data_IF_707600249443
#
_entry.id   IF_707600249443
#
_cell.length_a   1.000
_cell.length_b   1.000
_cell.length_c   1.000
_cell.angle_alpha   90.00
_cell.angle_beta   90.00
_cell.angle_gamma   90.00
#
_symmetry.space_group_name_H-M   'P 1'
#
loop_
_entity.id
_entity.type
_entity.pdbx_description
1 polymer ?
#
# COMPACT_ATOMS: atom_id res chain seq x y z
N UNK A 1 -6.92 -31.86 4.07
CA UNK A 1 -5.89 -30.56 3.48
C UNK A 1 -6.72 -30.33 2.50
N UNK A 2 -6.98 -28.92 2.68
CA UNK A 2 -7.89 -28.03 1.58
C UNK A 2 -6.58 -27.95 -0.12
N UNK A 3 -7.62 -27.36 -1.24
CA UNK A 3 -6.54 -27.18 -2.14
C UNK A 3 -5.77 -25.58 -1.84
N UNK A 4 -6.49 -25.17 -1.26
CA UNK A 4 -5.76 -23.58 -0.56
C UNK A 4 -4.40 -24.12 0.00
N UNK A 5 -4.69 -24.71 1.07
CA UNK A 5 -3.45 -25.29 2.08
C UNK A 5 -2.33 -25.97 0.83
N UNK A 6 -1.98 -26.45 -0.13
CA UNK A 6 -1.74 -27.12 -0.96
C UNK A 6 -0.97 -26.15 -1.73
N UNK A 7 -1.84 -25.28 -2.14
CA UNK A 7 -1.19 -23.52 -3.15
C UNK A 7 -0.41 -22.97 -2.03
N UNK A 8 -0.89 -22.86 -0.51
CA UNK A 8 -0.05 -21.91 0.60
C UNK A 8 1.86 -22.84 0.41
N UNK A 9 1.00 -24.39 1.01
CA UNK A 9 2.49 -24.51 1.04
C UNK A 9 3.25 -24.95 -0.15
N UNK A 10 3.03 -24.94 -1.48
CA UNK A 10 3.88 -24.81 -2.21
C UNK A 10 4.72 -23.13 -2.59
N UNK A 11 3.57 -22.21 -2.06
CA UNK A 11 4.60 -21.24 -2.65
C UNK A 11 5.63 -20.74 -1.14
N UNK A 12 5.23 -21.25 -0.41
CA UNK A 12 5.95 -21.42 1.22
C UNK A 12 7.47 -21.99 1.05
N UNK A 13 7.32 -23.40 0.21
CA UNK A 13 8.35 -24.29 0.04
C UNK A 13 9.48 -23.58 -0.71
N UNK A 14 9.22 -22.57 -1.68
CA UNK A 14 10.16 -21.78 -2.54
C UNK A 14 10.70 -20.34 -1.63
N UNK A 15 9.79 -19.97 -0.90
CA UNK A 15 10.64 -18.73 0.13
C UNK A 15 11.39 -19.46 1.26
N UNK A 16 11.02 -20.67 1.57
CA UNK A 16 11.80 -21.25 3.09
C UNK A 16 13.05 -22.40 2.20
N UNK A 17 12.92 -22.43 0.84
CA UNK A 17 14.08 -23.38 -0.15
C UNK A 17 13.61 -25.09 0.70
N UNK A 18 12.71 -24.71 0.42
CA UNK A 18 12.37 -26.70 0.83
C UNK A 18 11.54 -27.18 0.00
N UNK A 19 11.18 -28.71 0.19
CA UNK A 19 10.19 -29.25 -0.74
C UNK A 19 9.08 -29.16 -0.19
N UNK A 20 7.54 -29.07 -1.01
CA UNK A 20 6.01 -28.95 -0.67
C UNK A 20 5.78 -29.77 0.33
N UNK A 21 6.42 -31.30 0.54
CA UNK A 21 6.17 -32.03 1.16
C UNK A 21 6.37 -31.88 2.77
N UNK A 22 7.87 -31.44 2.76
CA UNK A 22 8.10 -31.07 4.28
C UNK A 22 7.37 -29.71 4.57
N UNK A 23 6.84 -29.06 4.24
CA UNK A 23 6.28 -27.48 3.86
C UNK A 23 4.75 -27.87 5.03
N UNK A 24 4.05 -29.45 3.95
CA UNK A 24 2.73 -29.71 4.49
C UNK A 24 3.16 -30.41 5.59
N UNK A 25 3.72 -31.03 6.07
CA UNK A 25 4.45 -31.62 7.22
C UNK A 25 4.85 -31.12 8.55
N UNK A 26 5.16 -29.76 8.33
CA UNK A 26 5.10 -28.83 9.20
C UNK A 26 3.88 -27.92 9.29
N UNK A 27 3.47 -28.16 8.80
CA UNK A 27 2.00 -26.68 8.60
C UNK A 27 1.31 -27.80 9.44
N UNK A 28 0.95 -29.39 9.26
CA UNK A 28 0.16 -30.28 10.00
C UNK A 28 0.38 -30.48 11.46
N UNK A 29 2.17 -30.20 12.19
CA UNK A 29 2.51 -30.37 13.34
C UNK A 29 2.00 -28.77 13.75
N UNK A 30 2.08 -27.64 13.45
CA UNK A 30 1.63 -26.35 13.65
C UNK A 30 0.41 -26.34 14.03
N UNK A 31 -0.51 -26.88 13.01
CA UNK A 31 -2.01 -26.96 13.18
C UNK A 31 -2.37 -27.47 14.64
N UNK A 32 -1.39 -28.87 14.37
CA UNK A 32 -1.72 -29.76 15.62
C UNK A 32 -1.56 -29.10 17.73
N UNK A 33 -0.99 -27.97 16.69
CA UNK A 33 -0.31 -26.41 18.29
C UNK A 33 1.20 -27.45 18.64
N UNK A 34 1.77 -27.99 17.39
CA UNK A 34 3.32 -28.12 17.99
C UNK A 34 4.35 -27.00 18.10
N UNK A 35 4.80 -26.39 18.70
CA UNK A 35 5.97 -25.15 18.38
C UNK A 35 6.84 -25.37 17.75
N UNK A 36 7.45 -24.46 17.40
CA UNK A 36 8.86 -24.30 16.28
C UNK A 36 9.96 -24.92 17.40
N UNK A 37 10.38 -24.88 18.06
CA UNK A 37 11.53 -25.18 19.04
C UNK A 37 10.76 -27.38 18.90
N UNK A 38 9.81 -27.30 19.41
CA UNK A 38 9.49 -28.73 19.55
C UNK A 38 9.39 -29.70 18.18
N UNK A 39 8.98 -28.95 17.17
CA UNK A 39 9.44 -29.88 15.50
C UNK A 39 10.75 -29.96 15.27
N UNK A 40 11.64 -28.83 15.24
CA UNK A 40 12.73 -28.33 15.04
C UNK A 40 13.78 -30.02 16.08
N UNK A 41 13.23 -29.64 16.90
CA UNK A 41 13.87 -30.76 17.59
C UNK A 41 13.40 -32.68 17.80
N UNK A 42 12.41 -32.64 17.67
CA UNK A 42 11.69 -33.47 18.08
C UNK A 42 11.00 -34.21 16.47
N UNK A 43 10.68 -33.86 15.86
CA UNK A 43 10.03 -34.12 14.51
C UNK A 43 10.75 -33.56 13.51
N UNK A 44 12.32 -33.86 13.27
CA UNK A 44 13.08 -33.63 12.09
C UNK A 44 12.99 -34.62 10.84
N UNK A 45 12.76 -35.82 11.75
CA UNK A 45 12.53 -37.24 10.58
C UNK A 45 11.23 -36.84 9.78
N UNK A 46 9.81 -35.79 10.36
CA UNK A 46 8.54 -35.96 10.21
C UNK A 46 8.64 -34.74 8.78
N UNK A 47 9.93 -33.52 8.99
CA UNK A 47 9.82 -32.58 8.30
C UNK A 47 11.05 -32.59 7.31
N UNK A 48 11.85 -33.72 7.06
CA UNK A 48 13.01 -34.31 6.04
C UNK A 48 14.22 -33.10 6.83
N UNK A 49 14.19 -32.42 7.93
CA UNK A 49 15.15 -32.07 8.54
C UNK A 49 14.87 -30.20 8.83
N UNK A 50 14.01 -29.87 8.30
CA UNK A 50 13.62 -28.02 8.33
C UNK A 50 14.34 -27.51 9.60
N UNK A 51 15.33 -26.25 9.75
CA UNK A 51 15.52 -25.90 10.79
C UNK A 51 14.77 -24.53 11.75
N UNK A 52 15.23 -24.37 12.73
CA UNK A 52 14.94 -23.45 13.25
C UNK A 52 14.15 -22.10 12.56
N UNK A 53 15.24 -21.65 11.86
CA UNK A 53 15.15 -20.64 10.99
C UNK A 53 14.12 -20.29 9.90
N UNK A 54 14.01 -22.02 8.88
CA UNK A 54 13.27 -22.38 8.29
C UNK A 54 11.65 -22.42 8.52
N UNK A 55 11.57 -22.90 9.80
CA UNK A 55 10.16 -23.16 10.84
C UNK A 55 9.78 -21.45 10.99
N UNK A 56 10.47 -21.29 11.70
CA UNK A 56 10.07 -19.59 11.88
C UNK A 56 9.26 -18.98 10.69
N UNK A 57 9.75 -18.35 9.80
CA UNK A 57 9.84 -18.05 8.35
C UNK A 57 8.39 -19.00 7.87
N UNK A 58 8.69 -20.27 8.18
CA UNK A 58 7.13 -20.80 7.18
C UNK A 58 6.22 -20.54 8.49
N UNK A 59 6.22 -20.58 9.73
CA UNK A 59 5.34 -19.89 10.77
C UNK A 59 4.66 -18.71 10.14
N UNK A 60 5.55 -17.58 10.18
CA UNK A 60 5.59 -16.31 9.80
C UNK A 60 4.29 -16.55 8.61
N UNK A 61 5.15 -16.64 7.58
CA UNK A 61 4.13 -16.72 6.08
C UNK A 61 2.81 -17.27 5.89
N UNK A 62 2.94 -18.23 6.62
CA UNK A 62 1.60 -19.40 6.43
C UNK A 62 0.42 -18.66 7.18
N UNK A 63 0.80 -18.36 8.33
CA UNK A 63 0.24 -16.91 8.91
C UNK A 63 -0.17 -15.74 7.72
N UNK A 64 0.23 -15.19 7.09
CA UNK A 64 0.43 -14.01 6.51
C UNK A 64 -0.31 -14.49 5.45
N UNK A 65 -0.27 -15.74 4.58
CA UNK A 65 -0.52 -16.07 3.36
C UNK A 65 -2.26 -16.47 3.56
N UNK A 66 -2.60 -17.28 5.09
CA UNK A 66 -4.09 -17.59 5.25
C UNK A 66 -4.78 -16.60 5.34
N UNK A 67 -4.76 -15.01 6.16
CA UNK A 67 -5.11 -14.09 6.47
C UNK A 67 -5.64 -13.45 4.86
N UNK A 68 -3.95 -13.13 3.97
CA UNK A 68 -4.75 -13.18 2.33
C UNK A 68 -5.64 -13.80 2.06
N UNK A 69 -5.94 -14.76 1.95
CA UNK A 69 -6.93 -15.54 1.62
C UNK A 69 -8.23 -15.62 2.00
N UNK A 70 -7.93 -15.50 3.18
CA UNK A 70 -9.44 -15.19 4.39
C UNK A 70 -10.01 -14.26 3.49
N UNK A 71 -9.39 -12.57 3.27
CA UNK A 71 -9.36 -11.23 2.70
C UNK A 71 -10.35 -11.66 1.43
N UNK A 72 -8.99 -12.40 0.48
CA UNK A 72 -9.84 -13.25 -1.15
C UNK A 72 -11.20 -13.18 -0.81
N UNK A 73 -11.42 -14.47 0.22
CA UNK A 73 -12.54 -14.76 0.25
C UNK A 73 -13.72 -13.91 0.57
N UNK A 74 -13.64 -12.90 1.29
CA UNK A 74 -14.51 -12.54 2.03
C UNK A 74 -14.51 -11.06 0.77
N UNK A 75 -13.94 -10.54 0.04
CA UNK A 75 -13.82 -9.44 -0.83
C UNK A 75 -14.47 -10.20 -2.07
N UNK A 76 -14.69 -11.75 -2.67
CA UNK A 76 -15.30 -12.20 -3.50
C UNK A 76 -16.76 -12.00 -3.57
N UNK A 77 -16.54 -12.72 -1.74
CA UNK A 77 -18.16 -12.84 -1.58
C UNK A 77 -19.20 -11.80 -1.11
N UNK A 78 -18.82 -10.45 -1.30
CA UNK A 78 -19.05 -9.17 -0.80
C UNK A 78 -19.31 -8.68 -2.00
N UNK A 79 -18.41 -8.50 -3.25
CA UNK A 79 -18.66 -8.39 -4.77
C UNK A 79 -20.34 -9.06 -5.30
N UNK A 80 -19.86 -10.26 -4.93
CA UNK A 80 -20.54 -11.40 -5.80
C UNK A 80 -22.08 -11.05 -5.25
N UNK A 81 -22.27 -10.11 -4.00
CA UNK A 81 -23.49 -10.22 -3.26
C UNK A 81 -24.09 -8.98 -3.55
N UNK A 82 -23.28 -8.18 -4.16
CA UNK A 82 -23.80 -6.76 -5.19
C UNK A 82 -24.26 -7.07 -6.32
N UNK A 83 -23.95 -8.12 -6.81
CA UNK A 83 -24.07 -9.12 -8.11
C UNK A 83 -22.79 -8.14 -9.55
N UNK A 84 -21.80 -7.95 -8.71
CA UNK A 84 -21.03 -7.51 -9.77
C UNK A 84 -19.69 -8.05 -10.01
N UNK A 85 -19.60 -9.15 -9.51
CA UNK A 85 -18.74 -10.23 -10.10
C UNK A 85 -18.14 -10.88 -11.62
N UNK A 86 -17.62 -10.17 -12.40
CA UNK A 86 -17.05 -10.40 -13.24
C UNK A 86 -15.99 -11.97 -13.87
N UNK A 87 -15.70 -12.59 -14.50
CA UNK A 87 -15.00 -13.19 -14.75
C UNK A 87 -13.78 -12.49 -14.90
N UNK A 88 -13.73 -11.64 -15.06
CA UNK A 88 -12.17 -11.11 -15.23
C UNK A 88 -11.51 -10.48 -14.11
N UNK A 89 -12.77 -9.74 -13.08
CA UNK A 89 -12.48 -9.39 -11.95
C UNK A 89 -12.20 -10.52 -11.39
N UNK A 90 -12.63 -11.73 -11.30
CA UNK A 90 -12.84 -12.94 -10.55
C UNK A 90 -11.32 -13.54 -10.87
N UNK A 91 -10.83 -13.24 -11.75
CA UNK A 91 -9.56 -13.96 -12.28
C UNK A 91 -8.36 -12.72 -11.91
N UNK A 92 -8.56 -11.58 -11.68
CA UNK A 92 -7.60 -10.58 -10.79
C UNK A 92 -7.40 -10.86 -9.47
N UNK A 93 -8.72 -10.66 -9.04
CA UNK A 93 -9.34 -10.76 -7.19
C UNK A 93 -8.30 -12.22 -7.14
N UNK A 94 -8.25 -13.67 -7.87
CA UNK A 94 -7.35 -14.83 -8.07
C UNK A 94 -5.85 -14.69 -7.98
N UNK A 95 -5.31 -13.79 -8.95
CA UNK A 95 -3.85 -13.42 -9.26
C UNK A 95 -3.68 -12.52 -8.36
N UNK A 96 -3.78 -11.37 -7.43
CA UNK A 96 -3.63 -11.09 -6.57
C UNK A 96 -2.85 -11.36 -5.72
N UNK A 97 -1.13 -11.20 -5.70
CA UNK A 97 -0.14 -11.58 -4.76
C UNK A 97 0.10 -11.22 -3.51
N UNK A 98 -0.37 -9.12 -3.22
CA UNK A 98 -0.50 -8.67 -2.07
C UNK A 98 -1.80 -8.65 -1.23
N UNK A 99 -2.18 -8.74 0.01
CA UNK A 99 -3.09 -7.85 0.65
C UNK A 99 -3.26 -6.07 -0.38
N UNK A 100 -2.80 -5.29 -0.09
CA UNK A 100 -2.72 -4.22 -1.00
C UNK A 100 -3.88 -4.16 -2.40
N UNK A 101 -2.91 -5.09 -3.25
CA UNK A 101 -3.65 -5.24 -4.61
C UNK A 101 -5.25 -5.88 -4.12
N UNK A 102 -5.76 -6.66 -3.45
CA UNK A 102 -6.89 -6.86 -2.94
C UNK A 102 -7.58 -6.07 -2.76
N UNK A 103 -7.11 -5.24 -1.70
CA UNK A 103 -7.76 -4.10 -1.64
C UNK A 103 -8.32 -2.60 -2.21
N UNK A 104 -7.00 -2.52 -3.19
CA UNK A 104 -7.28 -1.73 -4.53
C UNK A 104 -8.11 -2.31 -5.60
N UNK A 105 -8.32 -3.89 -5.82
CA UNK A 105 -9.57 -4.76 -6.56
C UNK A 105 -10.55 -4.27 -5.83
N UNK A 106 -10.89 -3.99 -4.70
CA UNK A 106 -12.16 -4.39 -3.73
C UNK A 106 -12.69 -2.20 -3.34
N UNK A 107 -11.91 -1.20 -3.84
CA UNK A 107 -12.06 0.20 -3.20
C UNK A 107 -13.29 0.32 -4.10
N UNK A 108 -13.68 -0.12 -5.42
CA UNK A 108 -14.78 0.22 -6.46
C UNK A 108 -16.25 0.08 -5.52
N UNK A 109 -16.30 -1.29 -4.59
CA UNK A 109 -17.61 -2.61 -4.23
C UNK A 109 -17.29 -2.11 -2.63
N UNK A 110 -16.25 -1.48 -2.20
CA UNK A 110 -16.59 -1.28 -0.46
C UNK A 110 -17.67 -0.40 -0.18
N UNK A 111 -18.68 -0.39 0.93
CA UNK A 111 -19.45 0.30 1.24
C UNK A 111 -19.10 2.00 1.25
N UNK A 112 -19.26 2.48 0.82
CA UNK A 112 -18.78 4.54 1.14
C UNK A 112 -19.70 5.00 1.73
N UNK A 113 -19.08 6.51 2.39
CA UNK A 113 -20.09 7.32 3.12
C UNK A 113 -20.13 8.25 1.76
N UNK A 114 -20.91 9.11 1.91
CA UNK A 114 -21.62 9.72 0.65
C UNK A 114 -20.79 11.00 0.05
N UNK A 115 -20.13 10.46 -0.81
CA UNK A 115 -18.39 11.05 -1.35
C UNK A 115 -19.19 12.28 -1.99
N UNK A 116 -18.02 13.30 -2.38
CA UNK A 116 -18.67 14.46 -3.63
C UNK A 116 -18.69 14.14 -4.83
N UNK A 117 -18.28 12.94 -4.91
CA UNK A 117 -18.86 12.13 -6.42
C UNK A 117 -20.14 11.68 -6.42
N UNK A 118 -20.65 11.15 -5.31
CA UNK A 118 -21.26 10.49 -5.02
C UNK A 118 -22.65 11.22 -5.62
N UNK A 119 -22.59 12.54 -4.20
CA UNK A 119 -23.47 13.76 -4.47
C UNK A 119 -23.62 14.09 -6.02
N UNK A 120 -22.58 14.17 -6.63
CA UNK A 120 -22.20 14.45 -8.19
C UNK A 120 -22.95 13.36 -9.04
N UNK A 121 -23.09 12.45 -8.83
CA UNK A 121 -24.23 11.59 -9.78
C UNK A 121 -25.31 11.72 -9.27
N UNK A 122 -26.07 11.64 -8.06
CA UNK A 122 -27.12 12.47 -7.58
C UNK A 122 -27.49 13.56 -8.53
N UNK A 123 -26.78 14.34 -8.11
CA UNK A 123 -27.28 15.46 -8.95
C UNK A 123 -27.47 15.38 -10.70
N UNK A 124 -26.89 14.24 -11.20
CA UNK A 124 -26.89 13.83 -12.86
C UNK A 124 -26.06 14.62 -13.31
N UNK A 125 -24.91 14.39 -12.93
CA UNK A 125 -23.40 14.81 -13.24
C UNK A 125 -22.74 13.85 -14.23
N UNK A 126 -23.37 12.40 -13.61
CA UNK A 126 -22.73 11.13 -14.14
C UNK A 126 -22.82 11.14 -15.93
N UNK A 127 -23.61 11.79 -16.37
CA UNK A 127 -23.74 11.25 -17.97
C UNK A 127 -22.78 12.57 -18.68
N UNK A 128 -22.60 13.60 -17.77
CA UNK A 128 -21.65 14.58 -18.08
C UNK A 128 -20.48 13.86 -17.97
N UNK A 129 -20.02 13.35 -17.25
CA UNK A 129 -18.21 13.02 -16.54
C UNK A 129 -17.82 11.93 -17.88
N UNK A 130 -18.98 10.98 -18.27
CA UNK A 130 -18.61 9.83 -18.97
C UNK A 130 -18.50 10.55 -20.92
N UNK A 131 -19.76 11.45 -20.95
CA UNK A 131 -19.71 12.36 -22.10
C UNK A 131 -18.08 13.19 -22.29
N UNK A 132 -17.54 13.38 -21.61
CA UNK A 132 -15.99 13.99 -21.09
C UNK A 132 -15.32 12.76 -21.86
N UNK A 133 -15.39 11.93 -21.22
CA UNK A 133 -14.35 10.34 -21.55
C UNK A 133 -14.67 10.01 -22.70
N UNK A 134 -15.84 9.79 -22.94
CA UNK A 134 -15.98 9.21 -24.97
C UNK A 134 -15.38 10.21 -25.77
N UNK A 135 -15.70 11.38 -25.48
CA UNK A 135 -15.24 12.33 -26.56
C UNK A 135 -14.27 13.54 -26.36
N UNK A 136 -13.40 13.02 -26.27
CA UNK A 136 -12.04 13.81 -25.86
C UNK A 136 -11.96 15.16 -27.05
N UNK A 137 -12.70 15.29 -27.94
CA UNK A 137 -12.50 17.02 -28.85
C UNK A 137 -13.66 17.37 -28.52
N UNK A 138 -14.79 17.42 -27.86
CA UNK A 138 -15.79 18.15 -27.14
C UNK A 138 -15.49 19.08 -26.64
N UNK A 139 -15.84 20.09 -26.13
CA UNK A 139 -15.83 21.49 -25.23
C UNK A 139 -16.59 21.09 -24.01
N UNK A 140 -15.75 20.68 -22.58
CA UNK A 140 -16.27 20.33 -21.66
C UNK A 140 -17.34 21.05 -21.18
N UNK A 141 -17.25 22.72 -21.21
CA UNK A 141 -17.82 23.90 -20.87
C UNK A 141 -19.06 23.91 -21.78
N UNK A 142 -18.80 23.56 -23.07
CA UNK A 142 -20.18 23.26 -23.75
C UNK A 142 -21.16 22.47 -23.26
N UNK A 143 -20.42 21.00 -23.13
CA UNK A 143 -21.07 19.72 -22.73
C UNK A 143 -21.79 20.00 -21.27
N UNK A 144 -21.40 20.85 -20.76
CA UNK A 144 -21.87 20.85 -19.34
C UNK A 144 -23.05 22.17 -19.30
N UNK A 145 -23.65 23.18 -19.97
CA UNK A 145 -24.61 23.84 -20.37
C UNK A 145 -25.96 22.89 -20.20
N UNK A 146 -25.74 21.65 -20.69
CA UNK A 146 -26.56 20.81 -20.80
C UNK A 146 -27.15 20.22 -19.84
N UNK A 147 -26.47 20.64 -18.54
CA UNK A 147 -26.36 19.90 -16.97
C UNK A 147 -26.71 21.09 -16.22
N UNK A 148 -26.74 22.10 -16.17
CA UNK A 148 -27.12 23.46 -15.56
C UNK A 148 -28.86 23.01 -14.53
N UNK A 149 -28.71 23.22 -13.81
CA UNK A 149 -30.38 22.69 -13.00
C UNK A 149 -30.35 23.45 -11.55
N UNK A 150 -31.59 24.10 -10.87
CA UNK A 150 -31.52 24.05 -9.39
C UNK A 150 -29.91 23.59 -8.45
N UNK A 151 -29.95 22.87 -8.67
CA UNK A 151 -28.81 21.58 -7.78
C UNK A 151 -27.38 21.71 -8.15
N UNK A 152 -27.31 22.75 -9.58
CA UNK A 152 -26.11 22.58 -10.26
C UNK A 152 -25.92 23.95 -11.13
N UNK A 153 -26.18 25.59 -10.08
CA UNK A 153 -26.55 26.85 -11.05
C UNK A 153 -25.23 27.01 -12.24
N UNK A 154 -24.47 26.40 -12.39
CA UNK A 154 -23.22 26.87 -13.14
C UNK A 154 -22.72 26.02 -13.88
N UNK A 155 -22.20 26.12 -14.78
CA UNK A 155 -21.04 25.47 -16.13
C UNK A 155 -20.02 24.69 -15.34
N UNK A 156 -19.15 25.98 -14.35
CA UNK A 156 -18.65 25.80 -13.44
C UNK A 156 -18.84 24.54 -12.13
N UNK A 157 -20.17 24.57 -11.20
CA UNK A 157 -20.50 23.62 -10.82
C UNK A 157 -20.36 22.15 -11.12
N UNK A 158 -21.31 22.00 -12.59
CA UNK A 158 -21.08 21.08 -13.18
C UNK A 158 -19.91 20.25 -13.59
N UNK A 159 -18.78 20.89 -14.05
CA UNK A 159 -17.42 20.21 -14.10
C UNK A 159 -16.76 20.34 -13.24
N UNK A 160 -16.80 20.75 -12.00
CA UNK A 160 -17.00 20.46 -10.64
C UNK A 160 -16.97 19.45 -10.29
N UNK A 161 -18.16 18.81 -10.11
CA UNK A 161 -18.75 17.83 -10.35
C UNK A 161 -18.20 16.86 -11.05
N UNK A 162 -18.59 16.75 -11.97
CA UNK A 162 -17.58 15.83 -13.15
C UNK A 162 -16.33 15.24 -13.03
N UNK A 163 -15.64 16.61 -12.66
CA UNK A 163 -14.09 16.19 -12.20
C UNK A 163 -14.17 15.58 -10.89
N UNK A 164 -15.11 15.40 -9.84
CA UNK A 164 -14.67 14.80 -8.45
C UNK A 164 -15.49 13.05 -8.88
N UNK A 165 -16.54 13.00 -10.11
CA UNK A 165 -16.38 11.59 -10.44
C UNK A 165 -15.14 11.03 -10.90
N UNK A 166 -14.58 11.78 -11.86
CA UNK A 166 -13.50 11.43 -12.65
C UNK A 166 -12.27 11.00 -11.99
N UNK A 167 -11.94 11.84 -10.82
CA UNK A 167 -11.36 11.54 -9.72
C UNK A 167 -10.83 10.55 -9.15
N UNK A 168 -12.59 10.39 -8.39
CA UNK A 168 -13.04 9.18 -7.94
C UNK A 168 -12.44 8.15 -8.74
N UNK A 169 -13.06 7.66 -10.02
CA UNK A 169 -12.88 6.80 -10.69
C UNK A 169 -10.91 6.53 -11.04
N UNK A 170 -10.31 7.52 -11.37
CA UNK A 170 -8.59 7.38 -10.97
C UNK A 170 -8.24 6.83 -9.17
N UNK A 171 -9.14 7.55 -8.55
CA UNK A 171 -9.11 7.07 -6.94
C UNK A 171 -9.32 4.90 -6.75
N UNK A 172 -9.71 4.48 -7.45
CA UNK A 172 -10.24 3.03 -7.58
C UNK A 172 -9.39 2.39 -8.89
N UNK A 173 -9.19 2.88 -9.51
CA UNK A 173 -8.83 1.73 -10.95
C UNK A 173 -6.98 1.06 -10.22
N UNK A 174 -7.27 0.13 -9.92
CA UNK A 174 -6.50 -0.82 -9.34
C UNK A 174 -4.71 -0.81 -9.66
N UNK A 175 -4.97 -0.91 -11.43
CA UNK A 175 -4.10 -1.33 -12.39
C UNK A 175 -3.15 0.14 -12.56
N UNK A 176 -3.96 1.74 -12.44
CA UNK A 176 -3.24 2.46 -11.85
C UNK A 176 -2.64 2.86 -10.59
N UNK A 177 -3.30 2.73 -10.04
CA UNK A 177 -2.52 2.32 -7.73
C UNK A 177 -1.22 1.73 -8.05
N UNK A 178 -1.39 0.48 -8.64
CA UNK A 178 -0.52 -0.32 -8.88
C UNK A 178 0.79 0.51 -9.54
N UNK A 179 0.74 0.93 -10.83
CA UNK A 179 1.54 1.55 -11.48
C UNK A 179 2.55 2.89 -10.41
N UNK A 180 1.44 3.73 -9.68
CA UNK A 180 2.09 4.66 -9.20
C UNK A 180 2.75 4.22 -7.63
N UNK A 181 2.14 3.43 -7.17
CA UNK A 181 2.82 2.98 -5.98
C UNK A 181 4.20 1.99 -6.19
N UNK A 182 4.53 1.66 -7.62
CA UNK A 182 5.68 0.63 -8.06
C UNK A 182 6.19 2.34 -8.31
N UNK A 183 5.99 3.36 -9.47
CA UNK A 183 7.25 4.09 -9.57
C UNK A 183 7.39 4.81 -8.07
N UNK A 184 6.50 5.02 -7.15
CA UNK A 184 6.87 5.71 -5.94
C UNK A 184 8.11 5.10 -5.18
N UNK A 185 7.97 3.97 -5.06
CA UNK A 185 8.65 2.76 -4.74
C UNK A 185 9.78 3.50 -5.22
N UNK A 186 9.95 3.49 -6.56
CA UNK A 186 11.20 3.80 -6.69
C UNK A 186 12.26 5.17 -7.05
N UNK A 187 10.97 5.91 -7.27
CA UNK A 187 11.55 7.51 -7.63
C UNK A 187 10.94 8.40 -6.46
N UNK A 188 10.56 7.73 -5.34
CA UNK A 188 10.34 8.91 -4.54
C UNK A 188 10.85 9.25 -3.29
N UNK A 189 11.63 10.24 -2.86
CA UNK A 189 12.11 10.78 -1.62
C UNK A 189 11.74 11.41 -0.57
N UNK A 190 11.74 10.54 0.78
CA UNK A 190 11.19 10.89 2.29
C UNK A 190 12.10 12.53 2.33
N UNK A 191 11.58 13.16 2.67
CA UNK A 191 11.89 14.88 3.03
C UNK A 191 11.50 14.89 4.06
N UNK A 192 12.27 15.66 5.16
CA UNK A 192 12.20 15.58 6.58
C UNK A 192 12.46 17.40 6.57
N UNK A 193 11.31 17.86 7.67
CA UNK A 193 11.56 19.40 7.47
C UNK A 193 11.33 19.67 9.28
N UNK A 194 12.20 20.83 10.22
CA UNK A 194 11.49 20.86 10.94
C UNK A 194 10.37 21.79 11.20
N UNK A 195 9.95 21.79 12.37
CA UNK A 195 7.94 22.77 12.37
C UNK A 195 8.82 23.93 12.96
N UNK A 196 8.37 24.80 11.99
CA UNK A 196 8.32 26.14 12.65
C UNK A 196 8.43 26.33 14.02
N UNK A 197 9.58 26.67 14.51
CA UNK A 197 9.42 27.61 16.36
C UNK A 197 10.34 26.44 16.88
N UNK A 198 10.47 24.83 16.44
CA UNK A 198 10.42 24.34 17.41
C UNK A 198 12.43 23.30 17.09
N UNK A 199 12.97 24.84 16.71
CA UNK A 199 14.54 24.08 16.43
C UNK A 199 15.54 23.83 17.88
N UNK A 200 15.07 24.58 18.66
CA UNK A 200 16.15 24.51 19.67
C UNK A 200 15.37 23.09 20.78
N UNK A 201 13.86 23.01 20.77
CA UNK A 201 13.43 21.95 21.20
C UNK A 201 13.31 20.69 20.63
N UNK A 202 13.72 20.48 19.24
CA UNK A 202 13.55 19.40 18.42
C UNK A 202 15.40 19.39 18.30
N UNK A 203 16.48 19.68 19.31
CA UNK A 203 17.63 19.39 18.85
C UNK A 203 18.04 18.01 18.52
N UNK A 204 17.48 17.34 19.51
CA UNK A 204 17.90 15.51 19.56
C UNK A 204 17.62 15.00 17.84
N UNK A 205 16.71 15.94 17.31
CA UNK A 205 16.60 15.26 15.67
C UNK A 205 16.99 16.80 14.84
N UNK A 206 18.17 17.33 14.89
CA UNK A 206 18.53 18.40 14.26
C UNK A 206 19.21 17.61 12.93
N UNK A 207 20.04 16.64 12.89
CA UNK A 207 20.16 15.51 11.44
C UNK A 207 19.54 15.51 10.76
N UNK A 208 17.29 15.91 11.41
CA UNK A 208 16.20 15.80 10.09
C UNK A 208 16.22 16.79 9.97
N UNK A 209 16.44 18.01 10.47
CA UNK A 209 15.73 19.78 10.26
C UNK A 209 15.51 19.47 8.72
N UNK A 210 16.42 19.44 8.09
CA UNK A 210 16.68 19.46 6.26
C UNK A 210 16.89 18.40 5.74
N UNK A 211 16.53 17.38 5.61
CA UNK A 211 16.97 15.89 5.46
C UNK A 211 16.21 15.49 4.07
N UNK A 212 16.89 14.98 3.31
CA UNK A 212 15.86 14.09 2.19
C UNK A 212 16.81 12.81 1.30
N UNK A 213 16.02 11.66 1.37
CA UNK A 213 16.24 10.89 0.62
C UNK A 213 15.41 9.83 0.29
N UNK A 214 16.28 8.56 -1.01
CA UNK A 214 15.45 7.81 -1.63
C UNK A 214 14.31 7.42 -0.36
N UNK A 215 13.36 6.93 -0.86
CA UNK A 215 12.14 6.08 0.00
C UNK A 215 12.60 4.87 0.05
N UNK A 216 13.01 4.43 -0.93
CA UNK A 216 13.75 3.00 -1.28
C UNK A 216 15.34 2.47 -0.36
N UNK A 217 15.99 3.61 0.11
CA UNK A 217 17.52 3.23 0.83
C UNK A 217 17.17 3.80 1.88
N UNK A 218 15.95 4.32 2.73
CA UNK A 218 16.32 5.39 3.94
C UNK A 218 16.47 3.52 4.83
N UNK A 219 17.45 3.83 5.29
CA UNK A 219 17.35 2.90 6.65
C UNK A 219 16.88 2.77 8.05
N UNK A 220 16.36 1.62 8.48
CA UNK A 220 15.21 1.56 9.12
C UNK A 220 15.40 2.56 10.85
N UNK A 221 16.34 2.64 10.79
CA UNK A 221 16.84 3.27 12.23
C UNK A 221 16.45 4.96 11.83
N UNK A 222 16.86 5.60 10.74
CA UNK A 222 16.33 6.95 10.24
C UNK A 222 14.88 7.15 10.16
N UNK A 223 14.27 6.12 9.67
CA UNK A 223 13.26 6.05 9.65
C UNK A 223 12.25 6.27 10.84
N UNK A 224 12.23 5.59 11.55
CA UNK A 224 11.53 5.47 13.25
C UNK A 224 12.46 7.05 13.79
N UNK A 225 13.74 7.30 13.96
CA UNK A 225 14.32 8.30 14.62
C UNK A 225 13.16 9.91 13.83
N UNK A 226 13.00 9.97 12.51
CA UNK A 226 11.72 10.60 11.92
C UNK A 226 10.65 10.42 11.99
N UNK A 227 10.30 9.47 12.04
CA UNK A 227 8.97 9.14 12.36
C UNK A 227 8.72 9.74 13.72
N UNK A 228 9.63 9.04 15.13
CA UNK A 228 9.18 9.79 16.61
C UNK A 228 9.00 11.43 16.21
N UNK A 229 9.95 11.37 15.54
CA UNK A 229 10.19 13.20 15.22
C UNK A 229 9.46 14.17 14.78
N UNK A 230 8.48 13.27 14.54
CA UNK A 230 7.08 13.73 13.65
C UNK A 230 5.95 13.46 14.04
N UNK A 231 5.98 12.80 15.45
CA UNK A 231 4.35 12.05 16.15
C UNK A 231 5.01 12.60 17.65
N UNK A 232 6.51 13.35 17.73
CA UNK A 232 6.82 14.22 18.48
C UNK A 232 6.57 15.77 18.27
N UNK A 233 5.87 15.72 17.14
CA UNK A 233 5.47 17.12 16.09
C UNK A 233 6.83 17.96 16.13
N UNK A 234 7.95 17.68 16.15
CA UNK A 234 9.35 18.47 15.93
C UNK A 234 9.51 18.41 14.42
N UNK A 235 9.30 17.36 13.59
CA UNK A 235 9.51 17.05 12.50
C UNK A 235 8.11 17.03 11.23
N UNK A 236 8.19 17.40 10.57
CA UNK A 236 7.39 17.17 9.39
C UNK A 236 7.86 15.88 8.03
N UNK A 237 7.17 15.55 7.97
CA UNK A 237 7.40 14.31 6.87
C UNK A 237 6.42 14.02 5.70
N UNK A 238 7.36 14.56 4.39
CA UNK A 238 6.73 14.34 3.20
C UNK A 238 7.28 13.35 2.09
N UNK A 239 6.37 12.98 1.23
CA UNK A 239 6.96 12.08 -0.04
C UNK A 239 6.64 13.01 -1.46
N UNK A 240 7.90 13.13 -1.48
CA UNK A 240 8.07 14.45 -2.39
C UNK A 240 8.51 13.09 -4.07
N UNK A 241 7.87 13.60 -5.24
CA UNK A 241 8.09 12.43 -6.59
C UNK A 241 8.53 12.97 -7.32
N UNK A 242 9.79 12.46 -7.93
CA UNK A 242 9.97 13.14 -9.10
C UNK A 242 10.60 14.53 -8.85
N UNK A 243 11.43 14.67 -8.06
CA UNK A 243 11.53 15.88 -7.80
C UNK A 243 12.84 16.22 -8.61
N UNK A 244 13.86 15.21 -8.89
CA UNK A 244 14.51 15.69 -9.82
C UNK A 244 14.24 16.32 -11.16
N UNK A 245 13.21 15.54 -11.83
CA UNK A 245 12.47 15.42 -13.10
C UNK A 245 12.07 17.37 -13.23
N UNK A 246 12.94 17.92 -14.09
CA UNK A 246 12.73 19.00 -14.94
C UNK A 246 11.30 19.46 -16.01
N UNK A 247 10.74 17.86 -16.48
CA UNK A 247 9.48 18.87 -17.02
C UNK A 247 8.14 19.02 -16.63
N UNK A 248 7.85 19.96 -16.94
CA UNK A 248 6.70 20.51 -16.98
C UNK A 248 5.51 19.51 -16.40
N UNK A 249 5.59 18.66 -17.30
CA UNK A 249 4.20 17.43 -16.74
C UNK A 249 5.22 15.97 -15.65
N UNK A 250 5.43 16.00 -14.71
CA UNK A 250 6.18 15.24 -13.85
C UNK A 250 5.93 13.67 -14.45
N UNK A 251 6.59 12.69 -14.75
CA UNK A 251 6.14 11.38 -14.78
C UNK A 251 5.26 10.59 -14.08
N UNK A 252 5.04 10.95 -12.82
CA UNK A 252 3.58 10.67 -11.87
C UNK A 252 2.25 10.79 -12.60
N UNK A 253 2.33 12.61 -12.77
CA UNK A 253 1.28 13.12 -13.97
C UNK A 253 0.84 12.41 -15.17
N UNK A 254 2.01 11.89 -15.67
CA UNK A 254 1.98 11.35 -17.01
C UNK A 254 1.05 10.10 -17.05
N UNK A 255 1.73 9.30 -15.78
CA UNK A 255 1.00 7.90 -15.74
C UNK A 255 -0.77 8.26 -15.58
N UNK A 256 -0.94 9.24 -14.53
CA UNK A 256 -2.22 9.74 -14.12
C UNK A 256 -3.37 9.60 -15.98
N UNK A 257 -1.98 11.27 -16.49
CA UNK A 257 -3.05 11.07 -17.82
C UNK A 257 -3.34 10.01 -19.06
N UNK A 258 -2.22 9.15 -19.22
CA UNK A 258 -2.28 7.74 -19.69
C UNK A 258 -3.52 6.94 -19.71
N UNK A 259 -3.84 6.68 -17.98
CA UNK A 259 -4.92 6.23 -17.19
C UNK A 259 -6.27 6.59 -17.73
N UNK A 260 -6.30 8.03 -18.21
CA UNK A 260 -7.19 8.91 -18.95
C UNK A 260 -7.47 8.84 -20.20
N UNK A 261 -6.49 7.72 -20.70
CA UNK A 261 -5.82 8.66 -22.79
C UNK A 261 -5.89 9.42 -22.89
N UNK A 262 -5.74 10.72 -21.90
CA UNK A 262 -5.83 12.36 -22.43
C UNK A 262 -4.56 12.82 -23.19
N UNK A 263 -4.28 12.20 -24.00
CA UNK A 263 -2.82 12.39 -25.16
C UNK A 263 -3.05 13.36 -26.11
N UNK A 264 -4.34 14.02 -26.78
CA UNK A 264 -4.79 14.29 -27.81
C UNK A 264 -4.43 15.93 -27.09
N UNK A 265 -5.13 16.91 -28.46
CA UNK A 265 -5.16 18.09 -28.54
C UNK A 265 -6.72 18.30 -28.06
N UNK A 266 -7.42 17.90 -27.77
CA UNK A 266 -9.41 18.25 -27.92
C UNK A 266 -9.35 18.88 -26.92
N UNK A 267 -10.22 19.82 -27.03
CA UNK A 267 -10.71 20.35 -25.43
C UNK A 267 -11.08 19.60 -24.51
N UNK A 268 -11.58 18.49 -24.16
CA UNK A 268 -11.52 17.46 -23.30
C UNK A 268 -10.16 17.09 -22.84
N UNK A 269 -9.32 16.80 -23.36
CA UNK A 269 -8.05 16.06 -23.08
C UNK A 269 -7.45 17.40 -22.69
N UNK A 270 -7.49 18.77 -22.88
CA UNK A 270 -7.16 19.66 -22.14
C UNK A 270 -8.01 20.07 -20.80
N UNK A 271 -8.73 19.58 -20.68
CA UNK A 271 -9.25 19.71 -19.26
C UNK A 271 -9.23 18.22 -18.22
N UNK A 272 -8.97 17.26 -19.11
CA UNK A 272 -8.80 15.78 -18.23
C UNK A 272 -7.30 16.02 -17.87
N UNK A 273 -6.45 16.41 -18.50
CA UNK A 273 -5.15 16.91 -18.21
C UNK A 273 -5.06 17.36 -16.72
N UNK A 274 -6.16 18.82 -16.72
CA UNK A 274 -6.15 19.75 -15.40
C UNK A 274 -6.20 18.84 -14.02
N UNK A 275 -7.47 17.81 -14.79
CA UNK A 275 -8.33 16.70 -13.62
C UNK A 275 -6.96 15.67 -13.33
N UNK A 276 -6.35 15.18 -14.35
CA UNK A 276 -5.00 14.52 -13.67
C UNK A 276 -4.30 15.28 -13.06
N UNK A 277 -3.22 16.28 -13.12
CA UNK A 277 -3.18 16.78 -12.25
C UNK A 277 -3.45 17.10 -10.92
N UNK A 278 -4.52 17.73 -10.88
CA UNK A 278 -5.86 17.62 -9.39
C UNK A 278 -5.66 16.33 -8.77
N UNK A 279 -6.19 15.67 -9.13
CA UNK A 279 -5.94 13.91 -9.01
C UNK A 279 -5.04 13.75 -8.20
N UNK A 280 -4.21 14.13 -8.72
CA UNK A 280 -2.69 13.68 -8.38
C UNK A 280 -2.63 14.26 -6.88
N UNK A 281 -2.63 15.59 -7.43
CA UNK A 281 -2.20 16.39 -5.66
C UNK A 281 -2.84 16.09 -4.71
N UNK A 282 -4.05 16.01 -5.29
CA UNK A 282 -5.11 16.41 -3.85
C UNK A 282 -5.56 14.74 -3.35
N UNK A 283 -6.14 13.76 -4.06
CA UNK A 283 -6.41 11.98 -3.72
C UNK A 283 -4.84 11.11 -4.06
N UNK A 284 -4.86 11.27 -5.15
CA UNK A 284 -3.52 9.57 -5.30
C UNK A 284 -2.21 9.81 -4.49
N UNK A 285 -1.48 11.05 -4.71
CA UNK A 285 -0.34 11.54 -3.55
C UNK A 285 -0.30 11.45 -1.82
N UNK A 286 -1.45 11.67 -1.81
CA UNK A 286 -1.92 11.80 -0.85
C UNK A 286 -2.37 10.24 0.09
N UNK A 287 -3.14 9.53 -0.74
CA UNK A 287 -3.32 8.06 -0.35
C UNK A 287 -2.19 7.13 -0.57
N UNK A 288 -1.35 7.23 -1.60
CA UNK A 288 -0.68 6.35 -1.96
C UNK A 288 1.04 6.70 -0.73
N UNK A 289 1.03 7.77 -0.44
CA UNK A 289 2.25 8.06 0.77
C UNK A 289 2.08 8.09 1.91
N UNK A 290 0.71 8.13 2.52
CA UNK A 290 0.47 6.80 3.62
C UNK A 290 0.42 5.63 3.70
N UNK A 291 0.11 5.03 2.67
CA UNK A 291 0.51 3.79 2.29
C UNK A 291 2.21 3.28 2.23
N UNK A 292 2.89 4.09 1.36
CA UNK A 292 4.19 4.12 1.91
C UNK A 292 4.80 4.39 3.20
N UNK A 293 4.68 5.51 3.42
CA UNK A 293 4.75 5.82 5.17
C UNK A 293 4.51 4.37 5.83
N UNK A 294 3.41 3.85 5.78
CA UNK A 294 2.94 2.49 6.86
C UNK A 294 3.85 1.43 6.26
N UNK A 295 4.45 1.33 4.68
CA UNK A 295 5.58 0.15 4.25
C UNK A 295 6.57 0.48 5.08
N UNK A 296 6.97 1.75 4.94
CA UNK A 296 8.27 2.26 5.72
C UNK A 296 8.62 1.94 6.78
N UNK A 297 7.21 1.95 7.77
CA UNK A 297 7.49 1.91 9.72
C UNK A 297 7.94 0.09 9.42
N UNK A 298 6.49 -0.42 9.06
CA UNK A 298 6.53 -2.15 9.51
C UNK A 298 8.13 -2.48 8.51
N UNK A 299 8.55 -2.20 7.33
CA UNK A 299 10.29 -2.37 7.00
C UNK A 299 10.72 -2.14 8.00
N UNK A 300 11.01 -0.66 8.50
CA UNK A 300 11.64 -0.20 9.85
C UNK A 300 11.70 -1.01 11.01
N UNK A 301 10.43 -1.22 11.57
CA UNK A 301 10.07 -2.00 12.46
C UNK A 301 10.69 -3.44 12.74
N UNK A 302 10.62 -4.17 11.29
CA UNK A 302 10.91 -5.75 11.49
C UNK A 302 12.63 -5.10 10.77
N UNK A 303 13.57 -4.18 10.74
CA UNK A 303 14.73 -4.54 11.03
C UNK A 303 14.89 -4.09 12.55
N UNK A 304 14.52 -3.10 12.76
CA UNK A 304 15.18 -3.14 14.14
C UNK A 304 14.39 -4.57 15.41
N UNK A 305 13.71 -4.87 15.07
CA UNK A 305 12.99 -5.94 15.81
C UNK A 305 14.37 -7.52 15.78
N UNK A 306 14.74 -7.28 14.29
CA UNK A 306 15.80 -8.38 14.02
C UNK A 306 17.12 -8.08 14.67
N UNK A 307 17.20 -6.69 14.97
CA UNK A 307 18.75 -6.19 15.32
C UNK A 307 18.14 -6.45 17.07
N UNK A 308 17.07 -6.65 17.84
CA UNK A 308 17.04 -6.68 18.86
C UNK A 308 17.11 -8.01 19.44
N UNK A 309 16.34 -8.88 18.58
CA UNK A 309 16.55 -10.84 18.44
C UNK A 309 17.81 -10.83 18.73
N UNK A 310 18.71 -10.91 17.80
CA UNK A 310 20.00 -11.45 17.86
C UNK A 310 20.60 -10.50 19.03
N UNK A 311 20.75 -9.42 19.36
CA UNK A 311 21.43 -8.66 20.97
C UNK A 311 20.62 -9.36 22.07
N UNK A 312 19.63 -9.93 22.14
CA UNK A 312 18.97 -10.59 22.65
C UNK A 312 19.46 -11.89 23.14
N UNK A 313 19.46 -12.27 22.23
CA UNK A 313 19.91 -14.18 21.93
C UNK A 313 21.45 -14.34 22.49
N UNK A 314 22.21 -13.10 21.97
CA UNK A 314 23.61 -12.96 22.25
C UNK A 314 23.49 -13.05 23.82
N UNK A 315 22.66 -12.44 24.72
CA UNK A 315 22.54 -11.72 25.98
C UNK A 315 22.43 -13.53 26.40
N UNK A 316 21.22 -13.79 26.10
CA UNK A 316 20.53 -15.03 26.58
C UNK A 316 21.74 -16.42 26.58
N UNK A 317 22.44 -16.45 25.52
CA UNK A 317 23.17 -17.66 25.37
C UNK A 317 24.88 -17.18 25.86
N UNK A 318 25.07 -16.25 26.40
CA UNK A 318 26.40 -15.98 27.13
C UNK A 318 26.82 -16.65 28.02
N UNK A 319 28.32 -17.30 28.06
CA UNK A 319 28.37 -17.90 28.82
C UNK A 319 28.35 -17.77 30.37
N UNK A 320 27.16 -19.18 30.91
CA UNK A 320 26.98 -18.70 32.76
C UNK A 320 28.91 -18.94 32.95
N UNK A 321 28.81 -17.57 34.14
CA UNK A 321 30.30 -17.35 35.51
C UNK A 321 30.22 -18.81 35.81
N UNK A 322 29.00 -20.08 36.30
CA UNK A 322 29.14 -20.62 36.83
C UNK A 322 28.42 -20.92 38.33
N UNK A 323 28.28 -21.94 39.29
CA UNK A 323 28.34 -22.10 40.35
C UNK A 323 29.07 -21.39 41.41
N UNK A 324 29.60 -19.83 41.50
CA UNK A 324 30.00 -19.53 42.21
C UNK A 324 29.38 -18.17 43.16
N UNK A 325 29.69 -17.68 44.30
CA UNK A 325 29.40 -16.60 44.78
C UNK A 325 29.59 -15.25 44.39
N UNK A 326 28.34 -14.81 44.24
CA UNK A 326 28.23 -13.65 43.04
C UNK A 326 27.56 -12.39 44.04
N UNK A 327 28.12 -11.05 44.37
CA UNK A 327 27.58 -10.30 44.55
C UNK A 327 27.10 -9.27 43.19
N UNK A 328 26.06 -8.68 43.35
CA UNK A 328 25.51 -7.87 42.47
C UNK A 328 25.75 -6.60 43.02
N UNK A 329 26.24 -5.39 42.81
CA UNK A 329 26.72 -3.83 42.79
C UNK A 329 25.81 -3.21 41.50
#
# INVERSE_FOLDING_TARGET
MSELDTRIAAQIAREVAARPEQVRAAVELLDGGATVPFIARYRKEVTGGLDDTQLRLLADRLTYLRELEARRAAIVKSIDEQGKLTPDLTASIMGAATKAELEDLYLPFKPKRRTKAEIAREKGLGPLAQAILDNHNADPALLAEAYITEAVPTTKDALDGARDIVIEGLAENAALLGQLRAHMRDKAMLVSKVAKGKEEAGAKFADYFDHAERWNKVAGHRALAMMRGRDEEFLSLDIEVDADSVDPVKPVERLVINALTAQGNGAGDKWLRDVASWAWRTKLKVTLSIDLMVELRERAEEEAINVFARNLKDLLLAAPAGAKTTMGI
#
